data_IF_801673455790
#
_entry.id   IF_801673455790
#
_cell.length_a   1.000
_cell.length_b   1.000
_cell.length_c   1.000
_cell.angle_alpha   90.00
_cell.angle_beta   90.00
_cell.angle_gamma   90.00
#
_symmetry.space_group_name_H-M   'P 1'
#
loop_
_entity.id
_entity.type
_entity.pdbx_description
1 polymer ?
#
# COMPACT_ATOMS: atom_id res chain seq x y z
N UNK A 1 2.52 7.21 -16.10
CA UNK A 1 1.68 8.08 -16.91
C UNK A 1 1.03 8.66 -15.72
N UNK A 2 0.81 10.06 -15.99
CA UNK A 2 0.02 10.74 -15.32
C UNK A 2 -1.60 10.43 -15.31
N UNK A 3 -2.17 9.60 -16.36
CA UNK A 3 -3.24 8.93 -16.52
C UNK A 3 -3.51 7.52 -15.86
N UNK A 4 -2.37 7.07 -15.24
CA UNK A 4 -2.20 6.20 -14.75
C UNK A 4 -2.83 5.63 -13.68
N UNK A 5 -4.41 5.26 -13.35
CA UNK A 5 -5.26 5.11 -12.41
C UNK A 5 -5.07 3.36 -11.88
N UNK A 6 -3.80 2.68 -12.51
CA UNK A 6 -4.13 1.57 -11.52
C UNK A 6 -3.13 1.40 -10.39
N UNK A 7 -2.44 2.67 -10.04
CA UNK A 7 -1.90 2.25 -9.31
C UNK A 7 -2.09 3.77 -8.06
N UNK A 8 -2.12 3.37 -6.59
CA UNK A 8 -2.41 4.16 -5.98
C UNK A 8 -0.80 4.44 -5.04
N UNK A 9 -0.59 5.23 -5.13
CA UNK A 9 0.93 5.65 -4.22
C UNK A 9 0.14 6.31 -2.75
N UNK A 10 1.15 5.83 -1.31
CA UNK A 10 0.79 6.04 -0.05
C UNK A 10 2.08 6.84 0.32
N UNK A 11 2.10 8.13 0.81
CA UNK A 11 3.30 8.09 1.90
C UNK A 11 2.83 8.23 3.01
N UNK A 12 3.20 7.56 4.09
CA UNK A 12 2.77 7.07 5.50
C UNK A 12 4.19 8.00 6.71
N UNK A 13 4.15 9.29 7.32
CA UNK A 13 5.05 9.41 8.32
C UNK A 13 4.52 8.91 9.67
N UNK A 14 5.11 7.47 9.68
CA UNK A 14 4.65 6.17 10.99
C UNK A 14 6.21 6.88 12.16
N UNK A 15 5.05 7.19 13.38
CA UNK A 15 6.52 7.57 14.47
C UNK A 15 5.84 6.68 15.92
N UNK A 16 7.20 6.12 15.76
CA UNK A 16 7.17 4.97 16.84
C UNK A 16 7.70 5.56 18.83
N UNK A 17 6.40 5.86 19.35
CA UNK A 17 7.20 6.67 20.91
C UNK A 17 7.35 8.20 20.67
N UNK A 18 8.41 8.18 21.22
CA UNK A 18 9.19 9.71 20.83
C UNK A 18 10.25 10.04 20.16
N UNK A 19 10.51 8.87 19.35
CA UNK A 19 11.70 8.89 18.35
C UNK A 19 11.05 10.04 16.77
N UNK A 20 12.09 9.87 16.05
CA UNK A 20 12.06 10.77 14.67
C UNK A 20 10.94 9.51 13.89
N UNK A 21 10.13 10.03 13.15
CA UNK A 21 9.42 9.84 11.84
C UNK A 21 10.24 9.02 11.05
N UNK A 22 9.67 7.95 10.81
CA UNK A 22 9.80 7.44 9.58
C UNK A 22 9.40 7.25 8.73
N UNK A 23 9.87 7.23 7.08
CA UNK A 23 8.69 7.25 6.22
C UNK A 23 8.41 6.01 5.73
N UNK A 24 7.20 6.08 5.60
CA UNK A 24 6.47 4.22 5.45
C UNK A 24 5.62 4.51 3.94
N UNK A 25 6.24 3.43 2.87
CA UNK A 25 5.17 3.54 1.77
C UNK A 25 4.67 2.41 1.38
N UNK A 26 3.33 2.52 0.94
CA UNK A 26 2.51 2.12 0.45
C UNK A 26 1.87 2.01 -0.86
N UNK A 27 2.04 0.46 -2.11
CA UNK A 27 1.52 1.04 -3.27
C UNK A 27 0.88 -0.06 -3.47
N UNK A 28 -0.49 0.20 -3.98
CA UNK A 28 -1.38 -0.45 -4.57
C UNK A 28 -1.67 -0.71 -6.01
N UNK A 29 -1.95 -1.97 -6.58
CA UNK A 29 -1.88 -2.00 -8.17
C UNK A 29 -3.37 -2.61 -8.23
N UNK A 30 -4.31 -2.23 -8.85
CA UNK A 30 -5.36 -2.64 -9.51
C UNK A 30 -5.16 -3.08 -10.26
N UNK A 31 -6.16 -4.44 -10.46
CA UNK A 31 -6.56 -4.84 -12.23
C UNK A 31 -7.62 -3.69 -12.55
N UNK A 32 -8.14 -4.03 -13.87
CA UNK A 32 -9.09 -3.67 -15.03
C UNK A 32 -10.43 -3.56 -14.33
N UNK A 33 -10.67 -3.91 -13.64
CA UNK A 33 -11.74 -4.21 -12.72
C UNK A 33 -11.83 -3.54 -11.15
N UNK A 34 -11.01 -2.76 -10.99
CA UNK A 34 -10.13 -1.92 -9.82
C UNK A 34 -10.24 -2.80 -8.34
N UNK A 35 -10.42 -4.57 -8.59
CA UNK A 35 -9.58 -5.30 -7.54
C UNK A 35 -8.03 -4.99 -7.68
N UNK A 36 -7.47 -5.07 -5.87
CA UNK A 36 -6.54 -4.86 -5.71
C UNK A 36 -6.23 -6.20 -5.87
N UNK A 37 -5.20 -5.85 -6.79
CA UNK A 37 -4.03 -6.88 -7.68
C UNK A 37 -2.51 -7.21 -6.72
N UNK A 38 -2.23 -6.26 -6.39
CA UNK A 38 -0.72 -6.67 -5.47
C UNK A 38 -0.40 -5.12 -4.30
N UNK A 39 0.03 -5.37 -3.38
CA UNK A 39 0.33 -4.40 -2.40
C UNK A 39 2.19 -5.15 -2.30
N UNK A 40 2.47 -3.44 -2.77
CA UNK A 40 3.72 -3.70 -2.17
C UNK A 40 4.60 -2.64 -1.20
N UNK A 41 6.08 -2.12 -1.32
CA UNK A 41 5.91 -1.17 0.02
C UNK A 41 6.57 -1.81 0.97
N UNK A 42 6.48 -0.77 1.87
CA UNK A 42 6.71 -1.14 3.59
C UNK A 42 5.95 -1.69 4.73
N UNK A 43 4.67 -1.30 4.38
CA UNK A 43 3.68 -2.44 4.92
C UNK A 43 3.73 -3.60 4.81
N UNK A 44 3.75 -4.49 5.11
CA UNK A 44 3.42 -6.06 4.55
C UNK A 44 2.36 -6.17 5.04
N UNK A 45 1.17 -6.84 4.39
CA UNK A 45 0.28 -7.54 4.07
C UNK A 45 -0.15 -9.09 4.70
N UNK A 46 -1.54 -8.57 5.46
CA UNK A 46 -1.07 -10.21 6.42
C UNK A 46 -1.43 -11.36 4.81
N UNK A 47 -0.90 -12.48 5.64
CA UNK A 47 -1.01 -13.82 4.44
C UNK A 47 -2.26 -14.20 3.90
N UNK A 48 -3.55 -13.87 4.35
CA UNK A 48 -4.55 -13.84 4.39
C UNK A 48 -5.31 -13.01 3.91
N UNK A 49 -4.69 -11.98 3.13
CA UNK A 49 -4.98 -10.55 2.96
C UNK A 49 -6.06 -10.89 1.92
N UNK A 50 -6.32 -11.86 0.76
CA UNK A 50 -6.80 -12.29 0.11
C UNK A 50 -7.98 -13.49 -0.11
N UNK A 51 -8.05 -13.89 1.24
CA UNK A 51 -9.05 -14.75 1.44
C UNK A 51 -10.00 -14.21 1.89
N UNK A 52 -11.04 -14.64 1.17
CA UNK A 52 -12.69 -13.92 1.39
C UNK A 52 -12.78 -14.12 2.81
N UNK A 53 -13.57 -13.04 3.53
CA UNK A 53 -14.15 -13.58 4.94
C UNK A 53 -15.09 -14.87 4.91
#
# INVERSE_FOLDING_TARGET
>A
DPLDNTRWYYVNFVRHGWNDPEFKTLVILFDDDRVVKEITGDFQKSRNFYTPL
#
